data_IF_770054635644
#
_entry.id   IF_770054635644
#
_cell.length_a   1.000
_cell.length_b   1.000
_cell.length_c   1.000
_cell.angle_alpha   90.00
_cell.angle_beta   90.00
_cell.angle_gamma   90.00
#
_symmetry.space_group_name_H-M   'P 1'
#
loop_
_entity.id
_entity.type
_entity.pdbx_description
1 polymer ?
#
# COMPACT_ATOMS: atom_id res chain seq x y z
N UNK A 1 -20.13 38.94 15.58
CA UNK A 1 -19.26 37.58 16.26
C UNK A 1 -18.54 35.77 15.92
N UNK A 2 -18.07 36.01 15.79
CA UNK A 2 -17.66 34.15 14.90
C UNK A 2 -17.06 34.44 13.70
N UNK A 3 -15.82 34.90 13.53
CA UNK A 3 -15.04 34.59 12.59
C UNK A 3 -14.96 32.81 12.17
N UNK A 4 -15.13 32.90 10.61
CA UNK A 4 -14.71 31.41 10.45
C UNK A 4 -13.83 31.10 8.75
N UNK A 5 -12.32 31.13 10.01
CA UNK A 5 -11.12 30.52 8.73
C UNK A 5 -11.30 30.40 7.58
N UNK A 6 -11.33 30.96 6.27
CA UNK A 6 -11.21 31.01 4.95
C UNK A 6 -9.42 30.71 5.04
N UNK A 7 -8.75 29.51 5.48
CA UNK A 7 -7.51 29.07 5.05
C UNK A 7 -7.81 27.72 3.69
N UNK A 8 -7.95 29.00 2.75
CA UNK A 8 -7.51 28.01 1.53
C UNK A 8 -6.15 28.10 0.91
N UNK A 9 -5.40 27.10 1.44
CA UNK A 9 -3.97 27.28 1.22
C UNK A 9 -3.68 26.14 -0.11
N UNK A 10 -3.53 26.95 -1.23
CA UNK A 10 -3.08 27.19 -2.28
C UNK A 10 -2.41 25.55 -2.62
N UNK A 11 -2.85 24.87 -3.16
CA UNK A 11 -2.04 24.18 -3.85
C UNK A 11 -1.06 24.34 -4.59
N UNK A 12 0.40 23.87 -4.38
CA UNK A 12 1.60 24.15 -5.13
C UNK A 12 1.44 23.24 -5.69
N UNK A 13 0.80 23.26 -7.45
CA UNK A 13 1.05 22.89 -8.66
C UNK A 13 2.34 23.05 -8.92
N UNK A 14 3.45 22.63 -9.18
CA UNK A 14 4.20 22.58 -10.26
C UNK A 14 4.70 21.49 -10.92
N UNK A 15 4.74 21.97 -12.44
CA UNK A 15 4.60 20.85 -13.74
C UNK A 15 3.86 19.57 -13.54
N UNK A 16 3.16 19.47 -14.77
CA UNK A 16 2.93 19.67 -16.07
C UNK A 16 1.34 19.66 -16.65
N UNK A 17 1.70 20.72 -17.76
CA UNK A 17 0.32 20.86 -18.82
C UNK A 17 -0.60 19.71 -19.50
N UNK A 18 -1.51 19.09 -19.13
CA UNK A 18 -2.47 18.26 -20.16
C UNK A 18 -3.54 19.16 -19.80
N UNK A 19 -3.72 19.80 -20.79
CA UNK A 19 -5.31 19.99 -21.68
C UNK A 19 -6.62 18.96 -21.37
N UNK A 20 -7.24 19.29 -19.97
CA UNK A 20 -8.22 18.94 -19.89
C UNK A 20 -9.83 19.86 -19.60
N UNK A 21 -10.30 19.83 -20.57
CA UNK A 21 -11.29 20.48 -20.77
C UNK A 21 -12.21 20.20 -19.66
N UNK A 22 -12.70 21.37 -18.40
CA UNK A 22 -13.05 21.51 -17.75
C UNK A 22 -14.61 21.08 -17.33
N UNK A 23 -15.40 19.99 -17.68
CA UNK A 23 -16.95 20.49 -17.33
C UNK A 23 -16.88 20.61 -16.07
N UNK A 24 -17.39 22.07 -15.70
CA UNK A 24 -17.53 22.44 -14.54
C UNK A 24 -19.26 21.70 -13.92
N UNK A 25 -19.36 20.97 -12.84
CA UNK A 25 -20.51 20.48 -12.41
C UNK A 25 -21.13 21.44 -11.39
N UNK A 26 -21.89 21.95 -11.79
CA UNK A 26 -22.92 22.87 -10.61
C UNK A 26 -23.26 22.54 -9.43
N UNK A 27 -22.60 22.74 -8.36
CA UNK A 27 -23.50 22.60 -7.01
C UNK A 27 -24.20 22.52 -6.83
N UNK A 28 -25.20 22.11 -6.35
CA UNK A 28 -27.00 22.48 -6.08
C UNK A 28 -27.32 21.97 -5.14
N UNK A 29 -27.51 22.82 -3.96
CA UNK A 29 -27.76 22.50 -2.63
C UNK A 29 -29.15 22.76 -2.92
N UNK A 30 -30.17 21.54 -3.02
CA UNK A 30 -31.27 21.56 -2.50
C UNK A 30 -31.65 19.86 -1.79
N UNK A 31 -32.07 20.37 -0.61
CA UNK A 31 -32.83 19.29 0.60
C UNK A 31 -33.82 18.45 -0.27
N UNK A 32 -33.80 17.12 -1.12
CA UNK A 32 -34.38 15.99 -1.60
C UNK A 32 -33.05 15.33 -1.13
N UNK A 33 -33.33 13.95 -0.37
CA UNK A 33 -32.65 13.04 0.27
C UNK A 33 -31.69 12.33 -1.06
N UNK A 34 -31.35 12.44 -2.31
CA UNK A 34 -30.72 12.23 -2.98
C UNK A 34 -29.63 11.20 -2.94
N UNK A 35 -29.45 9.63 -3.05
CA UNK A 35 -28.66 8.97 -2.68
C UNK A 35 -27.76 9.43 -3.03
N UNK A 36 -26.50 9.86 -2.76
CA UNK A 36 -25.39 9.70 -3.30
C UNK A 36 -24.72 8.74 -4.31
N UNK A 37 -24.80 9.15 -5.47
CA UNK A 37 -23.92 7.97 -6.30
C UNK A 37 -22.85 6.81 -6.32
N UNK A 38 -22.52 7.43 -5.28
CA UNK A 38 -20.75 7.52 -4.60
C UNK A 38 -21.64 6.59 -3.08
N UNK A 39 -20.90 5.38 -3.12
CA UNK A 39 -21.34 4.29 -2.24
C UNK A 39 -20.59 5.26 -1.22
N UNK A 40 -21.10 4.67 -0.11
CA UNK A 40 -20.64 5.25 1.33
C UNK A 40 -19.47 4.80 1.92
N UNK A 41 -18.53 3.70 1.85
CA UNK A 41 -17.35 3.08 2.05
C UNK A 41 -16.45 3.90 0.99
N UNK A 42 -16.54 4.24 0.10
CA UNK A 42 -15.92 5.17 -0.98
C UNK A 42 -15.50 6.45 -1.01
N UNK A 43 -16.95 7.01 -0.31
CA UNK A 43 -16.99 8.44 0.36
C UNK A 43 -15.90 8.50 1.74
N UNK A 44 -16.11 7.38 2.58
CA UNK A 44 -15.67 7.57 3.44
C UNK A 44 -13.85 7.37 3.35
N UNK A 45 -13.70 6.21 2.16
CA UNK A 45 -12.01 6.54 1.25
C UNK A 45 -11.46 7.44 0.84
N UNK A 46 -12.29 8.08 0.35
CA UNK A 46 -11.97 9.23 -0.55
C UNK A 46 -11.37 10.53 0.66
N UNK A 47 -12.06 10.37 1.68
CA UNK A 47 -11.77 11.75 3.21
C UNK A 47 -10.70 11.18 3.48
N UNK A 48 -10.38 9.53 3.83
CA UNK A 48 -8.99 9.38 4.09
C UNK A 48 -7.76 9.41 3.22
N UNK A 49 -8.03 9.67 2.02
CA UNK A 49 -7.12 9.70 0.94
C UNK A 49 -6.91 11.07 0.94
N UNK A 50 -8.21 11.92 1.24
CA UNK A 50 -7.57 13.65 1.31
C UNK A 50 -6.92 13.47 2.45
N UNK A 51 -7.44 13.39 3.60
CA UNK A 51 -6.61 13.80 4.67
C UNK A 51 -5.60 13.34 5.19
N UNK A 52 -4.88 12.24 3.99
CA UNK A 52 -4.37 11.24 3.95
C UNK A 52 -4.05 10.25 5.13
N UNK A 53 -4.83 10.10 5.98
CA UNK A 53 -5.21 9.30 7.12
C UNK A 53 -4.47 7.72 6.90
N UNK A 54 -4.72 7.37 5.69
CA UNK A 54 -4.04 5.82 5.17
C UNK A 54 -3.07 6.28 4.54
N UNK A 55 -1.53 5.80 4.78
CA UNK A 55 -0.20 5.72 4.49
C UNK A 55 -0.01 5.00 3.83
N UNK A 56 0.74 4.38 2.92
CA UNK A 56 1.67 3.50 1.78
C UNK A 56 1.26 3.03 0.67
N UNK A 57 1.67 2.53 -0.15
CA UNK A 57 0.91 2.13 -1.41
C UNK A 57 0.16 0.73 -0.77
N UNK A 58 0.35 -0.49 -0.42
CA UNK A 58 -0.06 -1.80 0.18
C UNK A 58 -1.54 -0.93 0.76
N UNK A 59 -1.30 -0.51 1.74
CA UNK A 59 -2.19 0.45 2.57
C UNK A 59 -3.70 0.57 1.98
N UNK A 60 -3.20 1.69 1.28
CA UNK A 60 -4.42 2.78 0.25
C UNK A 60 -5.00 1.40 -0.86
N UNK A 61 -4.03 0.65 -1.30
CA UNK A 61 -4.65 -0.42 -1.84
C UNK A 61 -5.93 -1.88 -1.37
N UNK A 62 -5.00 -1.83 0.15
CA UNK A 62 -6.58 -3.07 0.99
C UNK A 62 -7.10 -2.42 1.03
N UNK A 63 -7.47 -1.16 1.60
CA UNK A 63 -8.69 -0.07 1.56
C UNK A 63 -9.40 0.13 0.42
N UNK A 64 -9.05 0.13 -0.56
CA UNK A 64 -9.42 0.35 -1.81
C UNK A 64 -10.33 -0.93 -2.24
N UNK A 65 -9.63 -2.25 -1.94
CA UNK A 65 -10.19 -3.91 -2.40
C UNK A 65 -11.76 -3.92 -1.67
N UNK A 66 -11.50 -3.71 -0.28
CA UNK A 66 -12.13 -3.76 1.08
C UNK A 66 -13.55 -3.26 0.58
N UNK A 67 -12.86 -1.44 0.17
CA UNK A 67 -14.10 -0.78 -0.46
C UNK A 67 -15.05 -1.34 -1.71
N UNK A 68 -14.23 -1.94 -2.17
CA UNK A 68 -14.60 -2.88 -3.75
C UNK A 68 -15.64 -4.03 -3.48
N UNK A 69 -15.09 -4.67 -2.34
CA UNK A 69 -15.79 -5.92 -1.87
C UNK A 69 -17.10 -5.43 -1.21
N UNK A 70 -17.41 -3.92 -0.42
CA UNK A 70 -18.61 -3.57 0.58
C UNK A 70 -19.49 -3.15 -1.23
N UNK A 71 -18.93 -2.50 -1.81
CA UNK A 71 -19.94 -2.09 -3.16
C UNK A 71 -20.44 -3.35 -3.78
N UNK A 72 -19.44 -4.22 -3.65
CA UNK A 72 -19.97 -5.61 -4.57
C UNK A 72 -20.96 -6.42 -3.49
N UNK A 73 -20.84 -6.21 -1.94
CA UNK A 73 -21.95 -6.69 -1.61
C UNK A 73 -23.39 -6.28 -1.52
N UNK A 74 -23.51 -4.53 -1.55
CA UNK A 74 -24.13 -3.56 -1.67
C UNK A 74 -24.97 -3.77 -2.70
N UNK A 75 -24.34 -4.37 -4.16
CA UNK A 75 -25.15 -4.12 -5.50
C UNK A 75 -25.93 -5.63 -5.51
N UNK A 76 -27.61 -5.18 -5.27
CA UNK A 76 -28.82 -5.52 -5.88
C UNK A 76 -29.04 -5.27 -7.22
N UNK A 77 -29.39 -6.54 -8.15
CA UNK A 77 -30.14 -6.93 -8.99
C UNK A 77 -30.90 -5.72 -9.08
N UNK A 78 -31.61 -5.11 -10.59
CA UNK A 78 -32.45 -3.93 -10.10
C UNK A 78 -34.15 -5.35 -10.31
N UNK A 79 -34.73 -5.16 -9.76
CA UNK A 79 -36.09 -5.74 -9.75
C UNK A 79 -36.96 -6.29 -10.85
N UNK A 80 -37.22 -7.15 -11.04
CA UNK A 80 -38.47 -8.21 -12.00
C UNK A 80 -39.39 -6.79 -12.39
N UNK A 81 -39.69 -6.05 -11.79
CA UNK A 81 -41.15 -4.96 -11.91
C UNK A 81 -40.17 -3.70 -12.66
N UNK A 82 -38.79 -3.30 -12.66
CA UNK A 82 -38.13 -2.69 -13.35
C UNK A 82 -37.60 -2.40 -14.74
N UNK A 83 -37.53 -4.44 -14.92
CA UNK A 83 -37.32 -4.43 -16.48
C UNK A 83 -38.24 -4.23 -17.50
N UNK A 84 -39.66 -3.96 -17.02
CA UNK A 84 -41.00 -3.85 -17.87
C UNK A 84 -41.10 -2.73 -18.43
N UNK A 85 -40.44 -1.49 -17.91
CA UNK A 85 -40.61 -0.22 -18.47
C UNK A 85 -39.54 0.13 -19.60
N UNK A 86 -38.46 -0.23 -19.70
CA UNK A 86 -37.42 -0.21 -20.17
C UNK A 86 -37.96 -0.81 -21.42
N UNK A 87 -38.05 -0.41 -23.06
CA UNK A 87 -38.24 -1.08 -23.95
C UNK A 87 -37.41 -1.38 -24.94
N UNK A 88 -36.44 -1.20 -24.17
CA UNK A 88 -34.77 -1.72 -25.30
C UNK A 88 -34.26 -2.93 -24.81
N UNK A 89 -34.93 -3.83 -25.46
CA UNK A 89 -33.83 -5.47 -25.27
C UNK A 89 -32.90 -6.09 -25.68
N UNK A 90 -31.45 -5.49 -24.77
CA UNK A 90 -30.38 -5.74 -24.47
C UNK A 90 -30.16 -6.57 -22.64
N UNK A 91 -29.82 -7.47 -22.40
CA UNK A 91 -28.34 -7.75 -21.63
C UNK A 91 -28.32 -6.92 -20.77
N UNK A 92 -28.64 -5.74 -19.91
CA UNK A 92 -28.69 -5.04 -18.88
C UNK A 92 -28.64 -6.12 -17.38
N UNK A 93 -28.95 -6.77 -17.49
CA UNK A 93 -29.40 -8.08 -16.57
C UNK A 93 -28.37 -8.38 -15.64
N UNK A 94 -27.16 -8.32 -16.62
CA UNK A 94 -26.04 -9.04 -16.02
C UNK A 94 -25.15 -7.99 -15.08
N UNK A 95 -24.37 -8.88 -14.45
CA UNK A 95 -23.69 -8.18 -13.16
C UNK A 95 -22.76 -7.70 -13.83
N UNK A 96 -21.78 -8.19 -14.55
CA UNK A 96 -20.73 -6.95 -15.63
C UNK A 96 -20.63 -5.84 -16.00
N UNK A 97 -21.96 -6.17 -17.00
CA UNK A 97 -22.35 -4.92 -17.86
C UNK A 97 -23.08 -3.64 -16.75
N UNK A 98 -23.63 -4.02 -15.43
CA UNK A 98 -23.96 -3.48 -15.26
C UNK A 98 -23.11 -2.66 -14.09
N UNK A 99 -22.03 -3.40 -13.20
CA UNK A 99 -21.43 -3.10 -12.19
C UNK A 99 -20.06 -2.44 -12.87
N UNK A 100 -19.24 -2.68 -14.03
CA UNK A 100 -18.55 -2.01 -14.91
C UNK A 100 -18.23 -0.34 -14.36
N UNK A 101 -19.70 -0.12 -15.13
CA UNK A 101 -19.88 1.82 -15.42
C UNK A 101 -19.56 2.14 -13.90
N UNK A 102 -20.47 1.47 -12.50
CA UNK A 102 -20.39 1.54 -11.33
C UNK A 102 -19.23 1.98 -10.67
N UNK A 103 -18.43 1.11 -10.91
CA UNK A 103 -17.29 0.97 -10.51
C UNK A 103 -16.12 1.78 -10.64
N UNK A 104 -16.31 2.26 -12.25
CA UNK A 104 -15.29 3.59 -12.72
C UNK A 104 -15.86 4.57 -12.21
N UNK A 105 -17.02 4.73 -11.99
CA UNK A 105 -17.23 6.22 -11.60
C UNK A 105 -16.78 6.55 -9.81
N UNK A 106 -16.73 5.46 -9.17
CA UNK A 106 -15.97 5.22 -7.85
C UNK A 106 -14.78 5.73 -7.67
N UNK A 107 -14.03 4.96 -8.91
CA UNK A 107 -12.77 5.03 -9.25
C UNK A 107 -12.14 6.34 -9.93
N UNK A 108 -13.15 7.31 -10.30
CA UNK A 108 -12.86 8.66 -10.64
C UNK A 108 -13.07 9.43 -9.75
N UNK A 109 -14.54 9.19 -8.97
CA UNK A 109 -14.74 9.58 -7.80
C UNK A 109 -13.21 10.22 -6.95
N UNK A 110 -12.49 8.85 -6.62
CA UNK A 110 -11.36 8.80 -5.52
C UNK A 110 -9.85 9.10 -6.17
N UNK A 111 -10.07 9.68 -7.72
CA UNK A 111 -9.00 10.32 -8.49
C UNK A 111 -9.15 11.55 -8.01
N UNK A 112 -10.16 12.13 -7.80
CA UNK A 112 -10.60 13.76 -7.64
C UNK A 112 -10.30 14.20 -6.22
N UNK A 113 -10.38 12.95 -5.38
CA UNK A 113 -9.92 13.67 -3.75
C UNK A 113 -8.83 13.17 -3.94
N UNK A 114 -7.57 11.78 -4.95
CA UNK A 114 -5.99 12.31 -4.59
C UNK A 114 -5.60 11.28 -5.90
N UNK A 115 -4.66 11.67 -6.19
CA UNK A 115 -4.26 10.95 -7.23
C UNK A 115 -3.67 9.46 -6.78
N UNK A 116 -4.49 8.11 -7.53
CA UNK A 116 -4.23 7.09 -6.99
C UNK A 116 -2.63 6.84 -7.21
N UNK A 117 -2.78 5.46 -6.39
CA UNK A 117 -1.48 4.75 -6.37
C UNK A 117 -0.97 3.75 -7.33
N UNK A 118 -0.02 3.50 -7.69
CA UNK A 118 -0.14 2.45 -9.32
C UNK A 118 -0.45 1.30 -8.61
N UNK A 119 -0.45 0.85 -7.53
CA UNK A 119 -1.09 -0.82 -7.12
C UNK A 119 -2.33 -0.85 -7.33
N UNK A 120 -2.91 0.57 -6.53
CA UNK A 120 -4.37 0.74 -6.95
C UNK A 120 -4.96 0.54 -8.45
N UNK A 121 -4.55 1.56 -9.31
CA UNK A 121 -4.24 1.41 -10.83
C UNK A 121 -4.35 -0.12 -11.04
N UNK A 122 -3.43 -0.72 -10.94
CA UNK A 122 -2.98 -2.12 -11.42
C UNK A 122 -3.94 -2.97 -11.07
N UNK A 123 -4.54 -3.08 -9.53
CA UNK A 123 -5.84 -3.71 -8.90
C UNK A 123 -7.19 -3.19 -9.59
N UNK A 124 -7.02 -2.21 -10.42
CA UNK A 124 -8.53 -1.69 -10.64
C UNK A 124 -8.31 -2.40 -12.34
N UNK A 125 -7.29 -2.41 -13.09
CA UNK A 125 -7.11 -2.99 -14.39
C UNK A 125 -7.17 -4.74 -14.51
N UNK A 126 -6.86 -5.00 -12.77
CA UNK A 126 -7.60 -6.81 -12.91
C UNK A 126 -8.64 -6.88 -12.45
N UNK A 127 -9.21 -5.87 -11.82
CA UNK A 127 -11.08 -5.83 -11.69
C UNK A 127 -11.43 -6.00 -12.91
N UNK A 128 -11.21 -4.99 -14.05
CA UNK A 128 -12.28 -4.95 -15.11
C UNK A 128 -11.44 -6.01 -15.90
N UNK A 129 -9.92 -6.29 -16.14
CA UNK A 129 -10.22 -7.57 -16.86
C UNK A 129 -10.94 -8.64 -16.18
N UNK A 130 -11.20 -8.85 -15.18
CA UNK A 130 -11.84 -10.07 -14.57
C UNK A 130 -13.53 -9.83 -14.83
N UNK A 131 -14.18 -8.92 -14.64
CA UNK A 131 -15.37 -8.18 -15.34
C UNK A 131 -15.92 -8.67 -17.02
N UNK A 132 -14.74 -8.31 -17.77
CA UNK A 132 -14.91 -8.87 -19.45
C UNK A 132 -14.80 -10.59 -19.03
N UNK A 133 -13.90 -11.10 -18.44
CA UNK A 133 -13.63 -12.24 -18.59
C UNK A 133 -14.99 -12.74 -17.88
N UNK A 134 -15.49 -12.26 -16.71
CA UNK A 134 -16.64 -13.02 -16.23
C UNK A 134 -18.23 -12.65 -16.88
N UNK A 135 -17.93 -11.84 -18.16
CA UNK A 135 -19.34 -11.08 -19.29
C UNK A 135 -19.82 -12.61 -19.47
N UNK A 136 -19.38 -13.75 -20.14
CA UNK A 136 -20.33 -15.12 -20.18
C UNK A 136 -21.18 -15.77 -19.36
N UNK A 137 -21.04 -15.14 -17.83
CA UNK A 137 -21.72 -16.03 -16.62
C UNK A 137 -22.88 -15.36 -16.59
N UNK A 138 -24.26 -16.27 -16.84
CA UNK A 138 -25.38 -15.25 -16.98
C UNK A 138 -25.73 -15.69 -15.53
N UNK A 139 -25.21 -16.47 -14.17
CA UNK A 139 -25.85 -16.79 -12.94
C UNK A 139 -25.76 -15.46 -12.57
N UNK A 140 -25.82 -14.26 -11.78
CA UNK A 140 -26.06 -12.87 -11.41
C UNK A 140 -24.89 -13.64 -10.15
N UNK A 141 -25.34 -14.64 -9.32
CA UNK A 141 -24.90 -14.90 -7.95
C UNK A 141 -23.85 -15.46 -8.00
N UNK A 142 -23.47 -16.54 -9.03
CA UNK A 142 -21.87 -17.15 -9.10
C UNK A 142 -21.21 -15.99 -9.75
N UNK A 143 -21.50 -14.87 -10.70
CA UNK A 143 -20.80 -14.11 -10.87
C UNK A 143 -20.11 -13.20 -10.44
N UNK A 144 -21.51 -12.91 -9.04
CA UNK A 144 -20.72 -12.20 -7.96
C UNK A 144 -19.89 -12.37 -6.82
N UNK A 145 -20.14 -13.81 -6.66
CA UNK A 145 -19.00 -14.73 -6.13
C UNK A 145 -17.76 -15.01 -6.67
N UNK A 146 -17.71 -14.87 -7.94
CA UNK A 146 -16.33 -15.27 -8.42
C UNK A 146 -15.81 -13.81 -8.27
N UNK A 147 -16.57 -13.16 -8.64
CA UNK A 147 -15.57 -11.68 -8.73
C UNK A 147 -15.36 -11.48 -7.32
N UNK A 148 -16.03 -11.42 -5.96
CA UNK A 148 -15.53 -11.25 -4.71
C UNK A 148 -14.33 -12.12 -4.55
N UNK A 149 -14.33 -13.52 -5.20
CA UNK A 149 -13.26 -14.59 -5.13
C UNK A 149 -11.70 -13.92 -5.85
N UNK A 150 -12.28 -13.10 -7.06
CA UNK A 150 -10.91 -12.60 -7.73
C UNK A 150 -10.31 -11.36 -7.12
N UNK A 151 -10.77 -10.42 -6.00
CA UNK A 151 -10.58 -9.66 -4.82
C UNK A 151 -9.42 -10.12 -3.74
N UNK A 152 -10.42 -11.30 -3.09
CA UNK A 152 -9.02 -12.04 -2.77
C UNK A 152 -8.11 -12.57 -3.09
N UNK A 153 -8.32 -13.20 -4.16
CA UNK A 153 -7.02 -13.86 -4.69
C UNK A 153 -5.82 -12.69 -4.87
N UNK A 154 -6.63 -11.65 -6.00
CA UNK A 154 -5.28 -10.19 -5.84
C UNK A 154 -4.90 -10.18 -4.49
N UNK A 155 -5.65 -9.35 -3.65
CA UNK A 155 -5.16 -9.39 -2.28
C UNK A 155 -3.73 -10.79 -1.78
N UNK A 156 -4.15 -11.81 -1.79
CA UNK A 156 -3.36 -12.49 -1.31
C UNK A 156 -2.09 -12.86 -2.38
N UNK A 157 -2.70 -13.27 -3.46
CA UNK A 157 -1.41 -12.98 -4.36
C UNK A 157 -0.44 -11.83 -4.68
N UNK A 158 -0.66 -10.58 -5.38
CA UNK A 158 -0.30 -9.10 -5.46
C UNK A 158 0.08 -8.61 -3.72
N UNK A 159 -0.08 -8.43 -3.14
CA UNK A 159 0.12 -7.92 -2.15
C UNK A 159 0.89 -8.97 -0.80
N UNK A 160 0.17 -10.04 -0.31
CA UNK A 160 0.10 -10.77 1.16
C UNK A 160 1.42 -11.91 0.14
N UNK A 161 1.26 -12.60 -0.86
CA UNK A 161 2.38 -13.57 -0.77
C UNK A 161 3.79 -12.83 -1.62
N UNK A 162 3.16 -12.17 -2.40
CA UNK A 162 4.27 -11.44 -3.43
C UNK A 162 5.05 -10.58 -2.06
N UNK A 163 4.72 -9.73 -0.91
CA UNK A 163 5.52 -9.29 -0.12
C UNK A 163 6.20 -10.00 0.75
N UNK A 164 5.86 -11.10 1.17
CA UNK A 164 6.52 -11.99 2.05
C UNK A 164 7.58 -13.06 1.10
N UNK A 165 6.98 -13.12 -0.53
CA UNK A 165 8.74 -13.60 -0.75
C UNK A 165 9.25 -12.62 -1.42
N UNK A 166 9.31 -10.81 -1.21
CA UNK A 166 10.22 -10.23 -1.43
C UNK A 166 11.15 -10.44 -0.01
N UNK A 167 10.58 -10.40 1.41
CA UNK A 167 11.22 -10.39 2.32
C UNK A 167 12.09 -11.66 2.45
N UNK A 168 11.45 -12.79 2.09
CA UNK A 168 12.44 -14.52 1.76
C UNK A 168 13.61 -14.33 1.19
N UNK A 169 13.46 -13.56 0.21
CA UNK A 169 14.43 -13.64 -1.14
C UNK A 169 15.72 -12.25 -0.56
N UNK A 170 14.96 -11.24 0.44
CA UNK A 170 15.98 -9.80 0.34
C UNK A 170 16.92 -9.89 1.36
N UNK A 171 16.40 -10.67 2.53
CA UNK A 171 16.76 -11.24 3.87
C UNK A 171 17.96 -11.88 3.68
N UNK A 172 18.65 -12.58 2.43
CA UNK A 172 19.65 -13.17 2.13
C UNK A 172 20.71 -11.88 1.72
N UNK A 173 20.24 -11.42 1.07
CA UNK A 173 21.02 -10.15 0.69
C UNK A 173 21.92 -9.51 1.87
N UNK A 174 21.53 -8.97 2.68
CA UNK A 174 22.20 -8.22 3.93
C UNK A 174 23.39 -9.23 4.33
N UNK A 175 24.20 -8.37 4.37
CA UNK A 175 25.82 -9.22 4.90
C UNK A 175 25.73 -8.74 6.15
N UNK A 176 26.82 -9.45 6.86
CA UNK A 176 26.89 -8.95 8.28
C UNK A 176 28.11 -7.75 8.23
N UNK A 177 28.44 -6.76 8.85
CA UNK A 177 28.54 -5.73 9.40
C UNK A 177 28.65 -4.68 8.56
N UNK A 178 27.61 -4.43 7.40
CA UNK A 178 26.98 -3.67 6.24
C UNK A 178 26.39 -2.65 7.26
N UNK A 179 26.07 -1.42 6.62
CA UNK A 179 25.04 -0.39 7.24
C UNK A 179 24.08 -0.06 5.98
N UNK A 180 22.77 -0.65 5.95
CA UNK A 180 21.68 -0.18 5.45
C UNK A 180 21.20 1.11 5.38
N UNK A 181 21.23 1.68 4.15
CA UNK A 181 20.56 2.80 4.47
C UNK A 181 19.00 2.87 3.65
N UNK A 182 17.85 3.55 4.45
CA UNK A 182 17.12 3.61 3.86
C UNK A 182 16.19 5.27 3.98
N UNK A 183 15.09 5.32 3.31
CA UNK A 183 14.40 6.40 3.31
C UNK A 183 12.84 6.44 3.68
N UNK A 184 12.40 7.06 4.06
CA UNK A 184 11.27 7.57 4.69
C UNK A 184 10.34 6.27 5.47
N UNK A 185 9.41 5.83 5.60
CA UNK A 185 8.41 4.69 6.02
C UNK A 185 8.34 3.65 5.08
N UNK A 186 8.56 2.08 4.95
CA UNK A 186 8.20 1.45 4.11
C UNK A 186 7.92 0.15 5.20
N UNK A 187 6.64 -0.39 5.47
CA UNK A 187 5.83 -1.29 5.54
C UNK A 187 7.05 -2.88 5.51
N UNK A 188 7.31 -2.76 4.08
CA UNK A 188 7.76 -4.36 3.53
C UNK A 188 9.20 -4.03 3.89
N UNK A 189 10.06 -3.00 4.03
CA UNK A 189 11.48 -2.83 4.23
C UNK A 189 11.64 -3.29 5.80
N UNK A 190 10.56 -2.42 6.99
CA UNK A 190 10.55 -3.03 7.95
C UNK A 190 10.41 -4.44 8.26
N UNK A 191 9.91 -4.67 7.62
CA UNK A 191 9.27 -6.56 7.48
C UNK A 191 11.10 -7.15 7.60
N UNK A 192 11.44 -6.55 6.28
CA UNK A 192 12.96 -7.14 5.94
C UNK A 192 13.56 -7.27 6.64
N UNK A 193 14.25 -6.04 7.47
CA UNK A 193 15.22 -6.02 8.58
C UNK A 193 14.78 -6.56 9.45
N UNK A 194 13.93 -6.29 10.34
CA UNK A 194 13.30 -7.44 11.03
C UNK A 194 13.38 -8.66 11.22
N UNK A 195 13.29 -9.40 9.93
CA UNK A 195 13.44 -11.02 9.23
C UNK A 195 14.88 -11.09 9.62
N UNK A 196 15.79 -10.22 8.97
CA UNK A 196 17.14 -10.22 8.74
C UNK A 196 18.12 -10.21 10.05
N UNK A 197 17.47 -10.01 11.04
CA UNK A 197 17.87 -9.13 11.84
C UNK A 197 17.80 -10.66 13.14
N UNK A 198 16.69 -11.29 12.69
CA UNK A 198 16.43 -12.47 13.61
C UNK A 198 16.83 -13.87 13.08
N UNK A 199 17.33 -13.85 11.84
CA UNK A 199 17.77 -15.13 11.10
C UNK A 199 18.97 -15.00 11.11
N UNK A 200 19.42 -16.19 11.29
CA UNK A 200 20.80 -16.55 11.55
C UNK A 200 21.54 -16.94 10.19
N UNK A 201 22.90 -16.15 9.87
CA UNK A 201 23.80 -15.82 8.83
C UNK A 201 24.05 -18.02 8.34
N UNK A 202 22.99 -18.01 7.30
CA UNK A 202 23.74 -19.40 6.60
C UNK A 202 24.52 -18.78 5.75
N UNK A 203 26.29 -18.74 6.40
CA UNK A 203 27.12 -18.33 5.37
C UNK A 203 27.87 -20.26 4.71
N UNK A 204 26.67 -20.45 3.32
CA UNK A 204 27.47 -21.43 2.49
C UNK A 204 27.51 -20.63 1.47
N UNK A 205 28.10 -19.56 1.13
CA UNK A 205 28.51 -19.66 -0.49
C UNK A 205 30.41 -19.39 -0.50
N UNK A 206 30.66 -20.69 -0.56
CA UNK A 206 32.14 -20.79 -1.43
C UNK A 206 32.94 -20.01 -0.99
N UNK A 207 34.34 -20.24 -0.50
CA UNK A 207 35.25 -20.14 -0.32
C UNK A 207 35.77 -18.90 -1.40
N UNK A 208 36.16 -17.71 -1.05
CA UNK A 208 37.37 -16.59 -1.10
C UNK A 208 37.76 -16.20 -0.03
N UNK A 209 38.89 -16.34 0.60
CA UNK A 209 39.68 -15.14 1.45
C UNK A 209 39.50 -15.06 2.86
N UNK A 210 41.11 -15.34 3.50
CA UNK A 210 41.40 -14.83 5.20
C UNK A 210 41.56 -13.66 5.45
N UNK A 211 40.85 -13.91 6.60
CA UNK A 211 41.06 -12.04 7.51
C UNK A 211 39.56 -11.25 7.42
N UNK A 212 38.85 -11.73 8.42
CA UNK A 212 37.95 -10.55 9.15
C UNK A 212 37.88 -11.21 10.60
N UNK A 213 39.06 -11.27 11.15
CA UNK A 213 39.34 -10.79 12.52
C UNK A 213 39.23 -9.70 13.93
N UNK A 214 38.72 -8.46 12.91
CA UNK A 214 39.26 -7.24 13.66
C UNK A 214 38.02 -5.98 13.52
N UNK A 215 36.72 -6.41 13.72
CA UNK A 215 36.11 -5.85 13.76
C UNK A 215 35.21 -6.10 14.89
N UNK A 216 35.47 -7.53 15.51
CA UNK A 216 34.40 -7.76 16.52
C UNK A 216 34.12 -6.68 17.91
N UNK A 217 35.13 -5.49 18.34
CA UNK A 217 35.50 -5.31 19.00
C UNK A 217 34.52 -3.53 20.01
N UNK A 218 34.17 -3.15 18.71
CA UNK A 218 33.48 -1.78 18.82
C UNK A 218 31.61 -1.96 19.22
N UNK A 219 31.23 -3.33 19.33
CA UNK A 219 29.67 -2.66 19.64
C UNK A 219 29.22 -4.00 20.67
N UNK A 220 30.29 -4.31 21.35
CA UNK A 220 29.36 -4.87 23.11
C UNK A 220 28.68 -3.59 23.59
N UNK A 221 27.60 -3.43 23.58
CA UNK A 221 27.09 -2.81 24.70
C UNK A 221 25.48 -2.92 23.95
N UNK A 222 25.01 -4.45 24.26
CA UNK A 222 23.30 -4.43 24.17
C UNK A 222 23.54 -5.95 23.52
N UNK A 223 23.79 -6.98 24.34
CA UNK A 223 23.79 -8.44 24.24
C UNK A 223 23.27 -8.80 25.84
N UNK A 224 21.96 -8.84 25.17
CA UNK A 224 21.16 -9.76 26.64
C UNK A 224 21.66 -11.20 26.12
N UNK A 225 22.05 -11.58 27.45
CA UNK A 225 22.61 -13.02 27.63
C UNK A 225 21.43 -13.93 27.42
N UNK A 226 21.24 -14.81 26.31
CA UNK A 226 20.47 -16.25 26.15
C UNK A 226 21.95 -17.42 25.82
N UNK A 227 21.84 -18.07 26.80
CA UNK A 227 22.86 -19.54 26.95
C UNK A 227 21.78 -19.96 25.73
N UNK A 228 23.21 -20.46 24.59
CA UNK A 228 22.88 -21.67 24.00
C UNK A 228 23.94 -22.39 23.94
N UNK A 229 23.94 -23.41 23.27
CA UNK A 229 24.84 -24.91 23.79
C UNK A 229 26.25 -24.58 22.56
N UNK A 230 27.18 -25.82 22.81
CA UNK A 230 28.35 -25.47 22.28
C UNK A 230 28.52 -26.04 21.12
N UNK A 231 27.84 -26.80 20.71
CA UNK A 231 27.74 -27.54 18.94
C UNK A 231 27.27 -27.11 17.90
N UNK A 232 26.73 -25.76 17.92
CA UNK A 232 26.45 -24.90 16.36
C UNK A 232 26.53 -23.75 16.80
N UNK A 233 27.29 -22.85 16.22
CA UNK A 233 28.04 -21.90 16.34
C UNK A 233 27.14 -20.58 15.78
N UNK A 234 25.76 -20.30 15.79
CA UNK A 234 24.79 -20.03 14.80
C UNK A 234 24.88 -18.03 15.04
N UNK A 235 25.68 -17.50 14.50
CA UNK A 235 26.08 -16.12 14.44
C UNK A 235 24.74 -15.36 13.85
N UNK A 236 24.36 -14.84 15.07
CA UNK A 236 22.98 -13.92 14.18
C UNK A 236 23.58 -12.66 13.48
N UNK A 237 22.81 -12.30 12.14
CA UNK A 237 23.45 -11.42 11.32
C UNK A 237 23.43 -9.89 12.36
N UNK A 238 24.32 -9.22 12.40
CA UNK A 238 24.58 -8.05 12.58
C UNK A 238 25.08 -6.98 11.58
N UNK A 239 24.45 -5.93 11.38
CA UNK A 239 24.05 -4.56 10.50
C UNK A 239 23.82 -3.76 11.63
N UNK A 240 24.03 -2.50 10.53
CA UNK A 240 23.28 -0.99 11.29
C UNK A 240 22.40 -0.59 10.16
N UNK A 241 21.74 0.38 10.62
CA UNK A 241 20.61 1.56 9.46
C UNK A 241 21.04 2.82 9.57
N UNK A 242 20.99 2.99 8.32
CA UNK A 242 20.60 4.81 8.60
C UNK A 242 19.30 4.89 7.83
N UNK A 243 18.48 5.57 8.89
CA UNK A 243 17.34 6.28 8.19
C UNK A 243 17.38 7.45 8.04
N UNK A 244 17.34 8.02 6.90
CA UNK A 244 17.09 8.99 5.73
C UNK A 244 15.51 9.62 6.28
N UNK A 245 15.26 10.46 5.87
CA UNK A 245 14.04 11.17 6.43
C UNK A 245 14.01 12.81 5.29
N UNK A 246 13.26 12.62 5.12
CA UNK A 246 12.60 14.81 4.54
C UNK A 246 11.22 14.95 5.15
N UNK A 247 11.21 16.80 5.30
CA UNK A 247 10.02 17.44 5.34
C UNK A 247 9.20 17.21 4.33
N UNK A 248 7.70 17.18 4.57
CA UNK A 248 7.20 17.90 5.42
C UNK A 248 6.90 16.88 6.86
N UNK A 249 6.31 15.45 6.67
CA UNK A 249 5.77 14.43 6.90
C UNK A 249 6.68 13.68 8.30
N UNK A 250 8.42 13.96 8.15
CA UNK A 250 9.06 12.85 8.75
C UNK A 250 8.76 11.95 9.02
N UNK A 251 8.30 10.71 8.14
CA UNK A 251 7.71 9.58 8.36
C UNK A 251 9.18 8.56 8.77
N UNK A 252 9.88 8.75 8.59
CA UNK A 252 11.19 8.05 8.98
C UNK A 252 11.65 7.57 10.04
N UNK A 253 10.55 8.89 11.41
CA UNK A 253 10.64 8.79 12.46
C UNK A 253 10.20 7.44 13.27
N UNK A 254 8.92 7.46 12.00
CA UNK A 254 8.55 5.69 12.42
C UNK A 254 8.99 4.90 12.22
N UNK A 255 10.26 4.43 11.34
CA UNK A 255 10.73 3.43 11.02
C UNK A 255 11.77 3.63 11.67
N UNK A 256 12.40 4.94 12.19
CA UNK A 256 13.31 4.69 13.44
C UNK A 256 13.09 3.91 14.37
N UNK A 257 11.40 4.79 15.23
CA UNK A 257 10.89 3.85 16.14
C UNK A 257 10.45 2.35 16.54
N UNK A 258 10.20 1.33 15.18
CA UNK A 258 10.06 0.72 15.05
C UNK A 258 11.67 -0.34 15.05
N UNK A 259 12.43 0.06 14.17
CA UNK A 259 13.79 -0.27 14.48
C UNK A 259 14.17 -0.74 15.79
N UNK A 260 14.64 0.38 16.12
CA UNK A 260 14.87 0.43 17.63
C UNK A 260 14.27 -0.61 18.59
N UNK A 261 12.81 -0.56 18.31
CA UNK A 261 11.95 -1.40 19.05
C UNK A 261 12.21 -2.92 18.61
N UNK A 262 13.04 -3.27 17.97
CA UNK A 262 13.48 -4.56 16.88
C UNK A 262 14.37 -4.51 17.87
N UNK A 263 15.47 -3.89 18.32
CA UNK A 263 16.91 -4.35 18.70
C UNK A 263 17.54 -3.56 17.76
N UNK A 264 17.64 -3.36 16.85
CA UNK A 264 18.53 -2.93 15.29
C UNK A 264 19.04 -2.01 15.43
N UNK A 265 20.61 -1.40 15.67
CA UNK A 265 21.15 -0.36 15.22
C UNK A 265 20.77 0.51 14.36
N UNK A 266 20.24 1.44 14.99
CA UNK A 266 19.91 3.10 13.86
C UNK A 266 20.25 3.75 14.12
N UNK A 267 21.13 4.57 13.18
CA UNK A 267 20.88 6.26 13.01
C UNK A 267 20.02 7.15 12.15
N UNK A 268 19.98 8.20 12.29
CA UNK A 268 18.76 9.03 11.64
C UNK A 268 19.22 10.50 10.82
N UNK A 269 19.53 10.62 9.81
CA UNK A 269 19.29 11.39 9.30
C UNK A 269 18.73 12.51 8.51
N UNK A 270 18.72 13.85 8.60
CA UNK A 270 17.94 14.41 7.19
C UNK A 270 18.29 14.31 5.78
N UNK A 271 17.79 14.26 4.92
CA UNK A 271 18.07 14.18 3.44
C UNK A 271 19.73 15.52 2.72
N UNK A 272 19.25 16.76 4.07
CA UNK A 272 20.05 17.55 3.76
C UNK A 272 21.38 16.82 4.06
N UNK A 273 21.35 16.45 5.26
CA UNK A 273 22.98 15.62 5.68
C UNK A 273 23.36 14.52 5.04
N UNK A 274 23.02 13.60 3.83
CA UNK A 274 23.19 12.88 3.83
C UNK A 274 24.25 12.26 2.55
N UNK A 275 24.78 13.91 1.92
CA UNK A 275 26.07 13.61 2.01
C UNK A 275 27.53 14.15 3.04
N UNK A 276 27.20 13.89 4.01
CA UNK A 276 27.91 13.81 4.96
C UNK A 276 28.53 12.64 5.77
N UNK A 277 27.02 11.49 5.69
CA UNK A 277 27.21 10.63 6.33
C UNK A 277 27.19 9.14 5.22
N UNK A 278 27.01 9.71 4.29
CA UNK A 278 27.07 8.58 2.70
C UNK A 278 28.37 7.61 2.88
N UNK A 279 29.59 7.90 3.53
CA UNK A 279 30.75 7.09 3.49
C UNK A 279 30.40 6.14 4.18
N UNK A 280 29.35 6.39 4.87
CA UNK A 280 29.07 5.19 5.75
C UNK A 280 28.06 3.48 5.63
N UNK A 281 27.81 4.53 4.06
CA UNK A 281 26.51 2.81 3.25
C UNK A 281 27.27 2.31 3.04
#
# INVERSE_FOLDING_TARGET
MSESILVVRIIRIGVELLDFNIEIFPACVHHKRTRSSIHPSFLTLGVDFDEDRIWGSNEKCLAFLSSCEELIRSFIPKSPTERMNNHTGTNDALFCRSFGPVLQAHVNFLQLCRPLSVTIHNAYQYLKQTLTRLDSVEDWDECRGSFLSAIVEFRRGSIYLAGDEIVDRTVNLIRSGECVCIFGYSSLVARVLERAWKSPCNTSVNQVDANVDFLADKMKTCFVNTKSDPSNKTTNRVFSVLVVDSRPKFEGRQMLTRLLKAGIPCEYTHIGALPSVANKV
#
